data_IF_427977087502
#
_entry.id   IF_427977087502
#
_cell.length_a   1.000
_cell.length_b   1.000
_cell.length_c   1.000
_cell.angle_alpha   90.00
_cell.angle_beta   90.00
_cell.angle_gamma   90.00
#
_symmetry.space_group_name_H-M   'P 1'
#
loop_
_entity.id
_entity.type
_entity.pdbx_description
1 polymer ?
#
# COMPACT_ATOMS: atom_id res chain seq x y z
N UNK A 1 -9.20 -21.33 15.17
CA UNK A 1 -7.04 -21.74 14.32
C UNK A 1 -6.54 -22.17 15.67
N UNK A 2 -5.54 -23.20 15.58
CA UNK A 2 -4.20 -23.19 16.48
C UNK A 2 -3.71 -22.37 16.48
N UNK A 3 -3.15 -22.12 17.57
CA UNK A 3 -1.77 -21.21 17.92
C UNK A 3 -0.93 -21.42 17.16
N UNK A 4 -0.39 -22.40 17.25
CA UNK A 4 0.51 -22.85 16.10
C UNK A 4 0.47 -22.62 14.77
N UNK A 5 -0.52 -22.60 14.09
CA UNK A 5 -1.09 -21.99 12.47
C UNK A 5 -1.16 -20.36 12.30
N UNK A 6 -1.40 -19.62 13.52
CA UNK A 6 -1.24 -18.39 13.58
C UNK A 6 0.32 -17.68 13.67
N UNK A 7 1.09 -18.69 14.72
CA UNK A 7 2.75 -18.40 14.58
C UNK A 7 3.10 -18.63 13.19
N UNK A 8 2.92 -19.57 12.52
CA UNK A 8 3.46 -19.81 11.07
C UNK A 8 3.08 -19.09 10.17
N UNK A 9 2.06 -18.62 10.22
CA UNK A 9 1.46 -17.22 9.15
C UNK A 9 1.86 -16.06 9.39
N UNK A 10 2.20 -15.82 10.64
CA UNK A 10 3.15 -14.47 11.06
C UNK A 10 4.61 -14.67 10.46
N UNK A 11 5.08 -15.77 10.53
CA UNK A 11 6.27 -15.67 10.47
C UNK A 11 6.36 -16.10 8.60
N UNK A 12 5.98 -16.39 8.19
CA UNK A 12 5.39 -16.43 6.59
C UNK A 12 5.46 -15.44 6.03
N UNK A 13 4.41 -14.05 6.64
CA UNK A 13 4.46 -13.08 5.99
C UNK A 13 5.18 -12.17 6.60
N UNK A 14 5.69 -12.15 7.62
CA UNK A 14 6.80 -11.44 7.92
C UNK A 14 7.63 -10.70 6.73
N UNK A 15 8.78 -11.44 5.86
CA UNK A 15 9.28 -11.38 4.97
C UNK A 15 8.49 -10.56 3.63
N UNK A 16 7.15 -9.92 3.66
CA UNK A 16 6.72 -9.27 2.52
C UNK A 16 6.15 -8.21 3.30
N UNK A 17 6.12 -7.86 5.03
CA UNK A 17 6.44 -6.90 5.50
C UNK A 17 7.67 -6.19 5.51
N UNK A 18 8.32 -6.60 6.00
CA UNK A 18 10.20 -6.10 6.15
C UNK A 18 10.43 -5.66 4.49
N UNK A 19 9.87 -6.45 3.59
CA UNK A 19 10.12 -5.66 2.25
C UNK A 19 9.50 -3.60 2.18
N UNK A 20 8.28 -3.77 2.51
CA UNK A 20 7.64 -2.67 2.52
C UNK A 20 8.62 -1.38 3.63
N UNK A 21 8.36 -2.08 4.66
CA UNK A 21 9.31 -1.53 6.18
C UNK A 21 10.53 -1.15 5.48
N UNK A 22 11.20 -1.90 4.94
CA UNK A 22 12.72 -1.29 4.30
C UNK A 22 12.74 -0.37 3.45
N UNK A 23 11.73 0.00 3.15
CA UNK A 23 11.69 1.04 1.83
C UNK A 23 10.64 2.40 2.68
N UNK A 24 10.35 2.35 3.85
CA UNK A 24 9.92 3.81 4.61
C UNK A 24 8.83 3.48 4.78
N UNK A 25 7.83 2.56 4.40
CA UNK A 25 6.56 2.10 4.76
C UNK A 25 6.16 2.28 6.16
N UNK A 26 5.27 3.02 6.63
CA UNK A 26 4.76 2.82 7.96
C UNK A 26 3.67 1.39 7.95
N UNK A 27 3.76 0.45 8.62
CA UNK A 27 2.68 -0.49 8.52
C UNK A 27 1.42 0.19 9.80
N UNK A 28 0.03 -0.24 9.50
CA UNK A 28 -0.77 0.76 10.16
C UNK A 28 -1.65 -0.65 10.33
N UNK A 29 -1.48 -1.66 11.48
CA UNK A 29 -2.15 -3.08 11.49
C UNK A 29 -3.33 -3.06 12.54
N UNK A 30 -4.00 -1.83 13.07
CA UNK A 30 -5.13 -2.06 13.58
C UNK A 30 -6.12 -0.91 12.57
N UNK A 31 -7.42 -0.93 13.35
CA UNK A 31 -8.17 -0.18 12.91
C UNK A 31 -8.28 1.14 13.37
N UNK A 32 -7.93 1.23 14.70
CA UNK A 32 -7.26 2.66 15.84
C UNK A 32 -6.36 3.49 14.61
N UNK A 33 -5.35 2.55 14.32
CA UNK A 33 -4.06 3.01 13.65
C UNK A 33 -4.26 3.82 12.33
N UNK A 34 -5.32 3.06 11.76
CA UNK A 34 -5.87 3.50 10.46
C UNK A 34 -6.43 5.04 10.85
N UNK A 35 -7.18 5.27 11.47
CA UNK A 35 -8.52 6.00 11.74
C UNK A 35 -7.83 7.58 12.51
N UNK A 36 -6.43 6.76 13.24
CA UNK A 36 -5.94 8.30 14.12
C UNK A 36 -4.89 8.64 12.63
N UNK A 37 -4.00 7.91 12.01
CA UNK A 37 -3.08 8.35 10.61
C UNK A 37 -3.96 9.09 9.75
N UNK A 38 -5.30 8.62 9.52
CA UNK A 38 -6.34 8.97 8.53
C UNK A 38 -6.50 10.75 9.01
N UNK A 39 -6.84 10.84 10.32
CA UNK A 39 -7.44 12.39 10.84
C UNK A 39 -6.31 13.15 10.99
N UNK A 40 -5.25 12.61 11.08
CA UNK A 40 -3.93 13.76 11.64
C UNK A 40 -3.64 14.08 10.19
N UNK A 41 -3.61 13.16 9.03
CA UNK A 41 -2.66 14.14 8.20
C UNK A 41 -3.20 14.76 6.88
N UNK A 42 -1.93 15.30 6.94
CA UNK A 42 -1.70 16.28 6.02
C UNK A 42 -0.69 16.37 4.91
N UNK A 43 -0.46 16.99 3.75
CA UNK A 43 0.25 16.67 2.74
C UNK A 43 -0.22 15.69 1.64
N UNK A 44 0.52 14.76 1.30
CA UNK A 44 0.12 13.40 0.32
C UNK A 44 1.22 12.10 1.05
N UNK A 45 -0.23 11.34 0.99
CA UNK A 45 0.22 9.82 1.31
C UNK A 45 0.07 9.18 0.36
N UNK A 46 0.93 8.03 -0.15
CA UNK A 46 1.42 6.98 -0.47
C UNK A 46 1.07 5.67 0.08
N UNK A 47 -0.23 4.98 0.11
CA UNK A 47 -1.44 3.98 0.33
C UNK A 47 -0.71 3.12 -0.14
N UNK A 48 -0.04 1.64 0.39
CA UNK A 48 0.37 0.37 -0.58
C UNK A 48 -0.62 -0.57 0.11
N UNK A 49 -2.30 -1.03 -0.52
CA UNK A 49 -2.55 -2.23 0.27
C UNK A 49 -1.81 -3.68 -0.35
N UNK A 50 -1.19 -4.28 0.83
CA UNK A 50 -0.29 -4.99 0.92
C UNK A 50 -1.37 -6.57 0.57
N UNK A 51 -0.07 -7.41 0.01
CA UNK A 51 -1.20 -9.04 -0.28
C UNK A 51 -0.35 -9.95 0.07
N UNK A 52 -0.58 -11.21 0.06
CA UNK A 52 0.54 -12.53 -0.23
C UNK A 52 0.01 -13.04 -1.33
N UNK A 53 -0.27 -12.24 -2.46
CA UNK A 53 -0.84 -13.14 -4.07
C UNK A 53 0.39 -12.45 -4.58
N UNK A 54 1.16 -13.56 -5.68
CA UNK A 54 1.98 -13.79 -6.70
C UNK A 54 2.34 -12.46 -6.97
N UNK A 55 1.59 -11.49 -7.72
CA UNK A 55 1.60 -10.52 -8.56
C UNK A 55 1.72 -9.08 -7.27
N UNK A 56 1.69 -9.63 -5.96
CA UNK A 56 2.07 -8.42 -4.93
C UNK A 56 3.63 -8.36 -4.48
N UNK A 57 4.37 -9.80 -4.86
CA UNK A 57 5.62 -9.68 -4.78
C UNK A 57 6.45 -9.94 -5.89
N UNK A 58 5.76 -10.13 -7.00
CA UNK A 58 6.83 -9.80 -8.70
C UNK A 58 6.33 -8.85 -8.90
N UNK A 59 5.14 -7.94 -8.54
CA UNK A 59 5.09 -6.61 -9.26
C UNK A 59 5.04 -5.33 -8.21
N UNK A 60 4.10 -5.57 -7.31
CA UNK A 60 3.27 -4.29 -6.64
C UNK A 60 4.45 -3.89 -5.76
N UNK A 61 5.09 -4.83 -4.81
CA UNK A 61 5.88 -4.45 -3.97
C UNK A 61 7.61 -4.31 -4.45
N UNK A 62 8.41 -4.33 -5.51
CA UNK A 62 9.45 -3.85 -6.08
C UNK A 62 8.55 -2.33 -6.81
N UNK A 63 8.07 -2.76 -7.52
CA UNK A 63 7.47 -1.28 -8.14
C UNK A 63 7.82 -0.21 -7.19
N UNK A 64 6.41 -0.52 -5.93
CA UNK A 64 6.27 0.76 -5.07
C UNK A 64 7.83 1.11 -4.23
N UNK A 65 8.52 0.22 -4.16
CA UNK A 65 9.72 0.58 -3.44
C UNK A 65 10.62 0.92 -4.26
N UNK A 66 10.67 0.63 -5.96
CA UNK A 66 11.80 1.67 -6.67
C UNK A 66 11.13 2.75 -7.18
N UNK A 67 9.83 3.20 -7.20
CA UNK A 67 9.03 4.27 -7.78
C UNK A 67 9.68 5.40 -6.34
N UNK A 68 9.39 4.67 -4.73
CA UNK A 68 10.16 6.09 -4.11
C UNK A 68 10.91 6.03 -3.88
N UNK A 69 12.17 5.28 -4.12
CA UNK A 69 13.82 5.51 -4.29
C UNK A 69 14.38 6.69 -5.39
N UNK A 70 13.31 6.50 -6.66
CA UNK A 70 13.53 6.89 -7.54
C UNK A 70 13.49 8.52 -7.57
N UNK A 71 11.79 8.64 -7.30
CA UNK A 71 11.09 9.62 -7.87
C UNK A 71 12.02 10.65 -7.16
N UNK A 72 12.19 12.07 -7.85
CA UNK A 72 12.42 13.36 -7.42
C UNK A 72 11.21 14.13 -6.53
N UNK A 73 10.02 13.74 -6.74
CA UNK A 73 9.29 14.18 -5.87
C UNK A 73 8.26 13.14 -4.90
N UNK A 74 8.44 13.32 -3.81
CA UNK A 74 7.83 12.43 -2.67
C UNK A 74 6.92 12.30 -2.50
N UNK A 75 6.32 11.39 -2.28
CA UNK A 75 5.16 11.56 -0.88
C UNK A 75 5.41 11.77 0.70
N UNK A 76 4.62 12.89 1.07
CA UNK A 76 4.77 12.94 2.69
C UNK A 76 4.87 11.92 3.63
N UNK A 77 4.19 11.14 3.40
CA UNK A 77 3.71 9.45 3.92
C UNK A 77 3.66 8.65 3.44
N UNK A 78 4.47 7.39 3.74
CA UNK A 78 4.33 6.13 2.70
C UNK A 78 3.74 5.23 4.09
N UNK A 79 2.81 4.50 3.91
CA UNK A 79 1.97 3.89 4.59
C UNK A 79 1.41 2.43 4.19
N UNK A 80 1.39 1.69 4.79
CA UNK A 80 0.95 0.23 4.09
C UNK A 80 0.11 -0.28 5.13
N UNK A 81 -1.60 -1.37 4.69
CA UNK A 81 -1.96 -1.87 6.01
C UNK A 81 -1.78 -3.54 4.59
N UNK A 82 -1.79 -4.57 5.17
CA UNK A 82 -1.95 -5.98 4.98
C UNK A 82 -2.91 -6.74 4.77
N UNK A 83 -3.49 -6.70 3.18
CA UNK A 83 -4.91 -7.22 2.96
C UNK A 83 -4.59 -8.79 3.59
N UNK A 84 -6.28 -9.40 4.30
CA UNK A 84 -5.96 -10.41 4.36
C UNK A 84 -5.41 -11.41 5.63
N UNK A 85 -4.48 -10.29 6.05
CA UNK A 85 -3.67 -10.61 7.14
C UNK A 85 -4.10 -9.46 8.66
N UNK A 86 -4.07 -8.13 8.19
CA UNK A 86 -4.59 -6.96 9.48
C UNK A 86 -6.00 -6.58 8.54
N UNK A 87 -6.93 -7.46 8.85
CA UNK A 87 -8.06 -7.68 8.16
C UNK A 87 -9.04 -6.13 8.58
N UNK A 88 -8.91 -5.53 9.81
CA UNK A 88 -9.81 -4.34 10.44
C UNK A 88 -9.16 -3.26 10.35
N UNK A 89 -8.16 -3.25 9.67
CA UNK A 89 -7.06 -1.88 9.36
C UNK A 89 -7.11 -2.14 7.51
N UNK A 90 -7.20 -3.29 7.43
CA UNK A 90 -7.46 -2.60 5.44
C UNK A 90 -9.12 -2.47 5.30
N UNK A 91 -9.85 -2.37 5.95
CA UNK A 91 -11.05 -2.47 5.83
C UNK A 91 -11.53 -1.11 6.33
N UNK A 92 -10.84 -0.93 7.48
CA UNK A 92 -11.02 0.29 7.68
C UNK A 92 -9.98 1.80 6.30
N UNK A 93 -9.13 1.29 6.37
CA UNK A 93 -8.54 1.79 5.29
C UNK A 93 -9.30 2.55 3.94
N UNK A 94 -9.93 1.16 3.89
CA UNK A 94 -11.13 0.97 2.17
C UNK A 94 -11.97 2.06 2.22
N UNK A 95 -12.80 2.24 4.26
CA UNK A 95 -14.09 3.42 3.95
C UNK A 95 -13.24 4.96 2.98
N UNK A 96 -11.96 4.90 3.41
CA UNK A 96 -11.61 6.22 3.05
C UNK A 96 -11.26 6.50 1.24
N UNK A 97 -11.94 5.19 0.64
CA UNK A 97 -11.74 4.51 -0.50
C UNK A 97 -12.76 4.87 -1.79
N UNK A 98 -13.72 6.03 -1.47
CA UNK A 98 -15.11 5.81 -1.56
C UNK A 98 -14.47 5.68 -3.33
N UNK A 99 -15.62 4.99 -3.99
CA UNK A 99 -15.91 4.75 -5.14
C UNK A 99 -14.77 3.87 -5.68
N UNK A 100 -13.99 3.44 -5.45
CA UNK A 100 -13.06 2.21 -5.87
C UNK A 100 -13.68 1.28 -5.33
N UNK A 101 -13.44 0.20 -6.15
CA UNK A 101 -13.50 -1.17 -6.06
C UNK A 101 -12.65 -1.83 -5.34
N UNK A 102 -12.85 -2.59 -3.71
CA UNK A 102 -11.91 -2.98 -3.30
C UNK A 102 -10.66 -4.45 -4.07
N UNK A 103 -9.61 -3.89 -4.13
CA UNK A 103 -8.72 -5.13 -4.52
C UNK A 103 -7.22 -5.36 -3.94
N UNK A 104 -6.35 -6.17 -4.11
CA UNK A 104 -5.38 -6.38 -3.71
C UNK A 104 -4.08 -7.26 -4.34
N UNK A 105 -2.96 -7.00 -4.68
CA UNK A 105 -2.56 -5.79 -4.31
C UNK A 105 -3.48 -4.78 -4.30
N UNK A 106 -3.12 -3.33 -4.30
CA UNK A 106 -3.39 -1.93 -5.06
C UNK A 106 -2.70 -0.77 -4.35
N UNK A 107 -2.61 0.09 -4.84
CA UNK A 107 -2.39 1.42 -4.37
C UNK A 107 -3.27 2.22 -4.78
N UNK A 108 -3.04 3.62 -3.58
CA UNK A 108 -3.59 4.60 -3.80
C UNK A 108 -2.95 6.03 -3.22
N UNK A 109 -2.26 7.04 -3.90
CA UNK A 109 -2.21 8.70 -3.40
C UNK A 109 -3.19 9.21 -3.39
N UNK A 110 -2.93 9.87 -1.91
CA UNK A 110 -3.94 10.90 -1.40
C UNK A 110 -3.56 12.36 -1.05
N UNK A 111 -3.99 13.11 -1.22
CA UNK A 111 -3.67 14.39 -0.65
C UNK A 111 -4.50 14.55 0.39
N UNK A 112 -4.44 15.01 1.68
CA UNK A 112 -5.11 14.61 2.91
C UNK A 112 -5.70 13.27 2.96
N UNK A 113 -7.29 13.85 3.45
CA UNK A 113 -8.37 12.01 2.80
C UNK A 113 -8.68 11.90 1.41
N UNK A 114 -8.22 12.88 0.63
CA UNK A 114 -9.09 12.84 -0.89
C UNK A 114 -8.34 11.44 -1.09
N UNK A 115 -8.29 10.45 -2.46
CA UNK A 115 -7.52 9.92 -3.30
C UNK A 115 -7.64 10.85 -4.73
N UNK A 116 -6.43 11.19 -5.13
CA UNK A 116 -6.01 11.81 -5.78
C UNK A 116 -5.60 10.67 -7.12
N UNK A 117 -5.21 10.04 -6.72
CA UNK A 117 -4.91 8.46 -7.89
C UNK A 117 -4.54 7.17 -7.06
N UNK A 118 -5.19 6.44 -7.71
CA UNK A 118 -5.29 5.11 -7.80
C UNK A 118 -5.13 3.90 -8.32
N UNK A 119 -4.60 2.67 -8.46
CA UNK A 119 -4.04 1.61 -8.51
C UNK A 119 -4.80 0.38 -8.37
N UNK A 120 -5.48 0.15 -8.59
CA UNK A 120 -6.07 -1.24 -8.60
C UNK A 120 -5.14 -2.19 -9.02
N UNK A 121 -6.00 -3.87 -8.56
CA UNK A 121 -4.91 -5.11 -8.91
C UNK A 121 -4.81 -5.51 -10.13
N UNK A 122 -6.06 -4.78 -11.21
CA UNK A 122 -6.07 -5.31 -12.50
C UNK A 122 -4.87 -4.11 -13.24
N UNK A 123 -4.73 -3.22 -12.89
CA UNK A 123 -3.50 -1.91 -13.35
C UNK A 123 -2.18 -2.76 -12.86
N UNK A 124 -2.31 -4.13 -12.28
CA UNK A 124 -1.02 -4.64 -11.49
C UNK A 124 -0.61 -5.88 -12.02
N UNK A 125 -1.34 -6.71 -12.19
CA UNK A 125 -1.38 -8.04 -12.69
C UNK A 125 -1.12 -8.62 -13.79
N UNK A 126 -1.60 -7.51 -15.02
CA UNK A 126 -1.68 -7.96 -15.84
C UNK A 126 -0.53 -6.79 -16.92
N UNK A 127 0.54 -6.44 -16.01
CA UNK A 127 1.09 -5.22 -16.23
C UNK A 127 2.83 -5.68 -16.04
N UNK A 128 3.61 -4.97 -16.74
CA UNK A 128 5.45 -5.33 -16.47
C UNK A 128 5.53 -4.30 -14.91
N UNK A 129 6.18 -4.84 -14.69
CA UNK A 129 6.85 -4.03 -13.49
C UNK A 129 7.08 -2.57 -14.04
N UNK A 130 7.71 -2.60 -15.08
CA UNK A 130 8.27 -0.97 -15.56
C UNK A 130 7.38 -0.26 -15.94
N UNK A 131 5.75 -0.78 -16.16
CA UNK A 131 4.80 0.06 -16.40
C UNK A 131 4.07 0.52 -15.31
N UNK A 132 3.81 -0.42 -14.06
CA UNK A 132 3.47 -0.26 -12.95
C UNK A 132 4.45 1.01 -11.73
N UNK A 133 5.60 0.72 -12.51
CA UNK A 133 6.76 1.88 -11.62
C UNK A 133 6.33 3.21 -12.22
N UNK A 134 6.05 3.35 -13.63
CA UNK A 134 6.40 4.70 -14.26
C UNK A 134 4.82 5.29 -14.13
N UNK A 135 3.17 3.90 -14.02
CA UNK A 135 2.25 4.94 -13.23
C UNK A 135 2.34 5.50 -11.94
N UNK A 136 3.02 4.73 -10.72
CA UNK A 136 3.45 5.11 -9.76
C UNK A 136 4.19 6.55 -9.93
N UNK A 137 5.44 6.60 -10.73
CA UNK A 137 6.29 7.50 -10.67
C UNK A 137 5.24 8.79 -11.56
N UNK A 138 4.72 8.89 -12.42
CA UNK A 138 3.44 10.05 -12.79
C UNK A 138 2.41 10.35 -11.84
N UNK A 139 1.96 10.05 -11.38
CA UNK A 139 1.17 10.02 -10.25
C UNK A 139 2.36 11.19 -8.84
N UNK A 140 3.50 10.53 -8.86
CA UNK A 140 4.16 11.18 -7.67
C UNK A 140 4.35 12.52 -8.19
N UNK A 141 5.01 12.72 -9.75
CA UNK A 141 5.50 13.77 -10.13
C UNK A 141 4.24 14.90 -10.75
N UNK A 142 3.00 14.53 -10.59
CA UNK A 142 1.72 15.17 -10.42
C UNK A 142 1.29 16.14 -9.22
N UNK A 143 1.35 14.82 -8.00
CA UNK A 143 0.81 15.55 -7.00
C UNK A 143 1.40 15.66 -5.51
N UNK A 144 2.63 15.52 -5.85
CA UNK A 144 3.73 15.62 -5.12
C UNK A 144 4.43 16.77 -5.29
N UNK A 145 5.02 17.11 -4.10
CA UNK A 145 6.21 18.90 -4.21
C UNK A 145 4.83 19.69 -4.30
#
# INVERSE_FOLDING_TARGET
MSMAYEDYMRQLVQPMRDELARAGFRELRTSEEVEQFMEQVEGTTFVFINSVCGCAAGLARPAATQAVLRSEKKPDHLVTVFAGQDKEATAKMREYFVGYPPSSPSMALLKGKEIVHFIPREDIEFHSMEDVMENILAAFDQYCG
#
